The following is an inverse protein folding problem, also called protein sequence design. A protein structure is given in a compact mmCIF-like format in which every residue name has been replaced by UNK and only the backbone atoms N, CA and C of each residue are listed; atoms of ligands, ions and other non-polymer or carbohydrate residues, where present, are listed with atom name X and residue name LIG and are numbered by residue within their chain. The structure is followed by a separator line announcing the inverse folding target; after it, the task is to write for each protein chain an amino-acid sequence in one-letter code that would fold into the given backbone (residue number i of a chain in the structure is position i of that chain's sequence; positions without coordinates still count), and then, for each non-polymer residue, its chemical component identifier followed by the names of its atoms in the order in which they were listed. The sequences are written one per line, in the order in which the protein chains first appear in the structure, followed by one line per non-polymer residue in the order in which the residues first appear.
data_IF_516564793976
#
_entry.id   IF_516564793976
#
_cell.length_a   1.000
_cell.length_b   1.000
_cell.length_c   1.000
_cell.angle_alpha   90.00
_cell.angle_beta   90.00
_cell.angle_gamma   90.00
#
_symmetry.space_group_name_H-M   'P 1'
#
loop_
_entity.id
_entity.type
_entity.pdbx_description
1 polymer ?
#
# COMPACT_ATOMS: atom_id res chain seq x y z
N UNK A 1 -10.76 -11.74 14.18
CA UNK A 1 -10.90 -10.76 14.03
C UNK A 1 -11.32 -9.72 13.34
N UNK A 2 -12.38 -8.58 13.64
CA UNK A 2 -12.94 -8.08 12.79
C UNK A 2 -12.26 -7.40 11.46
N UNK A 3 -12.04 -7.37 10.23
CA UNK A 3 -11.90 -5.89 9.09
C UNK A 3 -12.33 -4.60 9.75
N UNK A 4 -11.18 -3.91 9.66
CA UNK A 4 -11.32 -2.63 9.84
C UNK A 4 -13.24 -2.30 9.41
N UNK A 5 -14.23 -1.73 10.46
CA UNK A 5 -15.52 -1.31 10.13
C UNK A 5 -15.36 -0.31 8.97
N UNK A 6 -15.85 -1.04 8.41
CA UNK A 6 -15.87 -0.03 6.99
C UNK A 6 -17.19 1.06 7.38
N UNK A 7 -17.45 1.50 8.22
CA UNK A 7 -18.24 2.65 8.70
C UNK A 7 -17.29 3.70 9.52
N UNK A 8 -16.24 3.57 9.69
CA UNK A 8 -14.85 4.63 10.04
C UNK A 8 -14.68 5.72 9.20
N UNK A 9 -15.29 6.76 10.07
CA UNK A 9 -15.13 8.04 9.17
C UNK A 9 -14.13 8.23 8.73
N UNK A 10 -14.09 8.89 7.42
CA UNK A 10 -13.12 9.26 7.10
C UNK A 10 -12.36 10.45 6.64
N UNK A 11 -11.83 11.51 6.66
CA UNK A 11 -11.44 12.72 6.70
C UNK A 11 -12.39 13.71 5.87
N UNK A 12 -13.21 13.39 5.26
CA UNK A 12 -14.61 14.05 4.64
C UNK A 12 -15.08 13.83 5.30
N UNK A 13 -15.92 13.02 5.54
CA UNK A 13 -17.13 12.82 6.83
C UNK A 13 -16.16 13.41 8.43
N UNK A 14 -15.25 13.91 8.78
CA UNK A 14 -14.86 14.89 9.73
C UNK A 14 -14.72 15.74 9.37
N UNK A 15 -15.47 16.56 8.34
CA UNK A 15 -15.18 18.07 8.08
C UNK A 15 -14.09 18.34 7.44
N UNK A 16 -13.24 17.58 7.34
CA UNK A 16 -11.51 17.77 6.53
C UNK A 16 -11.80 18.67 5.45
N UNK A 17 -11.64 19.59 4.64
CA UNK A 17 -11.86 20.29 3.18
C UNK A 17 -10.73 19.54 2.31
N UNK A 18 -11.40 18.95 1.41
CA UNK A 18 -10.87 18.63 0.29
C UNK A 18 -11.04 19.23 -1.05
N UNK A 19 -10.48 19.25 -2.11
CA UNK A 19 -11.11 19.66 -3.77
C UNK A 19 -11.41 18.39 -4.31
N UNK A 20 -11.68 18.72 -5.48
CA UNK A 20 -12.71 17.96 -6.56
C UNK A 20 -13.05 17.02 -5.86
N UNK A 21 -13.96 16.42 -7.18
CA UNK A 21 -15.04 15.50 -7.33
C UNK A 21 -14.45 13.63 -7.04
N UNK A 22 -14.65 13.38 -5.92
CA UNK A 22 -14.16 11.67 -5.99
C UNK A 22 -15.01 11.08 -6.96
N UNK A 23 -14.16 9.19 -7.07
CA UNK A 23 -14.85 8.51 -7.58
C UNK A 23 -16.15 7.87 -6.75
N UNK A 24 -16.56 6.92 -7.46
CA UNK A 24 -18.03 6.45 -6.33
C UNK A 24 -17.49 5.49 -4.97
N UNK A 25 -15.84 5.31 -5.11
CA UNK A 25 -15.15 4.61 -3.95
C UNK A 25 -14.56 5.62 -3.26
N UNK A 26 -14.20 6.88 -3.59
CA UNK A 26 -13.20 7.23 -3.32
C UNK A 26 -11.62 6.80 -2.95
N UNK A 27 -11.47 5.68 -3.66
CA UNK A 27 -10.60 4.78 -3.88
C UNK A 27 -9.61 4.74 -5.22
N UNK A 28 -8.54 3.84 -4.80
CA UNK A 28 -7.73 3.52 -5.94
C UNK A 28 -8.52 3.35 -7.20
N UNK A 29 -9.02 2.32 -6.70
CA UNK A 29 -10.42 1.44 -7.71
C UNK A 29 -11.42 1.54 -8.09
N UNK A 30 -11.42 3.60 -8.37
CA UNK A 30 -12.56 4.10 -9.21
C UNK A 30 -11.65 4.30 -10.68
N UNK A 31 -10.00 3.68 -10.45
CA UNK A 31 -9.49 3.84 -11.47
C UNK A 31 -9.95 2.40 -12.46
N UNK A 32 -10.47 2.20 -13.89
CA UNK A 32 -11.16 1.36 -14.51
C UNK A 32 -10.37 -0.15 -14.56
N UNK A 33 -10.48 -1.21 -14.18
CA UNK A 33 -9.20 -2.61 -13.99
C UNK A 33 -8.85 -2.66 -13.33
N UNK A 34 -8.69 -1.45 -12.30
CA UNK A 34 -7.61 -2.02 -11.45
C UNK A 34 -8.09 -2.50 -10.42
N UNK A 35 -7.46 -3.43 -9.75
CA UNK A 35 -8.22 -4.49 -7.97
C UNK A 35 -6.71 -3.97 -7.43
N UNK A 36 -7.57 -4.45 -6.06
CA UNK A 36 -6.50 -4.13 -4.86
C UNK A 36 -6.83 -5.37 -4.00
N UNK A 37 -5.82 -6.27 -3.40
CA UNK A 37 -6.10 -7.03 -2.18
C UNK A 37 -5.06 -7.11 -1.14
N UNK A 38 -5.72 -7.89 0.02
CA UNK A 38 -4.55 -7.45 1.44
C UNK A 38 -4.53 -9.00 2.12
N UNK A 39 -3.76 -9.23 2.76
CA UNK A 39 -3.66 -10.21 3.58
C UNK A 39 -2.50 -10.03 4.72
N UNK A 40 -3.33 -9.65 6.31
CA UNK A 40 -3.59 -8.75 7.63
C UNK A 40 -2.92 -10.16 7.92
N UNK A 41 -2.13 -9.67 8.67
CA UNK A 41 -1.38 -10.83 9.94
C UNK A 41 -1.45 -10.19 11.19
N UNK A 42 -2.25 -10.52 12.22
CA UNK A 42 -2.38 -9.94 13.41
C UNK A 42 -2.56 -11.31 14.27
N UNK A 43 -1.40 -11.38 15.06
CA UNK A 43 -1.20 -12.15 16.30
C UNK A 43 -0.15 -11.66 17.51
N UNK A 44 -0.48 -12.34 19.03
CA UNK A 44 0.20 -11.80 20.06
C UNK A 44 1.26 -13.37 20.44
N UNK A 45 1.19 -14.55 19.71
CA UNK A 45 1.92 -15.53 19.89
C UNK A 45 2.22 -16.42 18.77
N UNK A 46 3.24 -16.68 18.26
CA UNK A 46 4.27 -17.16 19.32
C UNK A 46 5.17 -15.81 18.76
N UNK A 47 4.94 -15.00 18.46
CA UNK A 47 5.48 -13.61 18.02
C UNK A 47 4.79 -12.64 17.35
N UNK A 48 4.88 -11.56 18.24
CA UNK A 48 4.04 -10.20 18.07
C UNK A 48 4.09 -10.09 16.39
N UNK A 49 2.49 -10.08 15.64
CA UNK A 49 2.53 -9.60 14.38
C UNK A 49 1.07 -8.71 14.02
N UNK A 50 1.95 -7.87 13.74
CA UNK A 50 1.70 -6.29 12.97
C UNK A 50 1.28 -6.12 11.84
N UNK A 51 1.16 -6.86 10.79
CA UNK A 51 1.89 -6.84 9.31
C UNK A 51 1.21 -7.29 8.50
N UNK A 52 1.55 -7.71 7.32
CA UNK A 52 1.01 -7.65 5.79
C UNK A 52 1.06 -7.54 4.72
N UNK A 53 0.61 -8.10 3.69
CA UNK A 53 0.90 -7.67 2.56
C UNK A 53 -0.58 -7.03 1.98
N UNK A 54 0.18 -5.48 1.03
CA UNK A 54 -0.71 -4.92 0.09
C UNK A 54 -0.88 -5.49 -1.38
N UNK A 55 -1.27 -6.06 -2.09
CA UNK A 55 -1.05 -6.39 -3.39
C UNK A 55 -1.98 -5.27 -4.54
N UNK A 56 -1.76 -4.88 -5.60
CA UNK A 56 -1.88 -3.79 -5.97
C UNK A 56 -1.86 -4.07 -7.81
N UNK A 57 -3.06 -4.47 -8.55
CA UNK A 57 -2.76 -4.83 -10.30
C UNK A 57 -3.50 -4.37 -10.35
N UNK A 58 -3.12 -2.87 -11.62
CA UNK A 58 -3.05 -2.11 -12.24
C UNK A 58 -4.02 -2.68 -13.81
N UNK A 59 -3.80 -3.34 -14.22
CA UNK A 59 -4.51 -3.87 -14.98
C UNK A 59 -5.46 -5.32 -14.71
N UNK A 60 -5.56 -5.53 -13.45
CA UNK A 60 -6.68 -6.70 -12.90
C UNK A 60 -5.63 -8.32 -12.80
N UNK A 61 -6.78 -9.15 -12.14
CA UNK A 61 -5.88 -10.29 -12.25
C UNK A 61 -5.57 -10.94 -14.11
N UNK A 62 -6.86 -10.89 -14.08
CA UNK A 62 -7.12 -11.27 -15.78
C UNK A 62 -5.61 -10.59 -16.55
N UNK A 63 -5.13 -9.58 -16.42
CA UNK A 63 -4.08 -9.00 -17.07
C UNK A 63 -2.99 -8.60 -16.33
N UNK A 64 -2.91 -9.63 -15.59
CA UNK A 64 -1.52 -8.46 -14.62
C UNK A 64 -0.36 -9.24 -15.29
N UNK A 65 -0.22 -10.41 -15.91
CA UNK A 65 1.28 -9.88 -17.04
C UNK A 65 1.08 -9.14 -17.88
N UNK A 66 -0.21 -7.82 -18.75
CA UNK A 66 0.23 -7.16 -19.73
C UNK A 66 0.75 -5.57 -19.11
N UNK A 67 1.68 -5.56 -19.93
CA UNK A 67 2.46 -4.23 -19.62
C UNK A 67 1.37 -2.95 -19.70
N UNK A 68 1.96 -1.95 -18.83
CA UNK A 68 1.25 -0.82 -18.30
C UNK A 68 2.50 0.24 -18.49
N UNK A 69 2.06 1.77 -18.82
CA UNK A 69 3.10 2.83 -18.53
C UNK A 69 2.87 2.84 -17.23
N UNK A 70 4.49 3.08 -16.29
CA UNK A 70 4.51 2.98 -15.24
C UNK A 70 6.13 4.06 -15.13
N UNK A 71 6.36 4.86 -14.30
CA UNK A 71 7.30 5.94 -13.43
C UNK A 71 7.10 5.74 -11.94
N UNK A 72 9.09 5.98 -11.64
CA UNK A 72 9.06 6.06 -10.26
C UNK A 72 10.27 7.21 -9.85
N UNK A 73 9.70 7.57 -8.67
CA UNK A 73 10.10 8.95 -8.40
C UNK A 73 10.70 8.22 -6.70
N UNK A 74 11.83 8.72 -6.30
CA UNK A 74 12.43 8.34 -5.14
C UNK A 74 12.61 9.59 -4.00
N UNK A 75 12.26 9.90 -3.12
CA UNK A 75 12.50 11.13 -2.06
C UNK A 75 13.53 10.46 -1.51
N UNK A 76 14.22 9.80 -1.15
CA UNK A 76 15.20 9.29 -0.62
C UNK A 76 15.65 7.54 -0.38
N UNK A 77 16.77 7.39 -0.06
CA UNK A 77 17.21 6.09 -0.45
C UNK A 77 16.59 5.35 0.68
N UNK A 78 15.74 6.03 1.63
CA UNK A 78 15.50 5.05 3.81
C UNK A 78 14.42 3.91 3.06
N UNK A 79 14.70 3.24 1.85
CA UNK A 79 13.85 2.02 1.50
C UNK A 79 13.50 0.89 0.47
N UNK A 80 13.45 0.33 0.29
CA UNK A 80 13.73 -0.87 -1.01
C UNK A 80 12.16 -0.65 -1.79
N UNK A 81 12.67 -0.67 -3.31
CA UNK A 81 11.61 -1.45 -4.09
C UNK A 81 12.11 -1.82 -5.50
N UNK A 82 11.88 -2.99 -5.20
CA UNK A 82 12.32 -3.91 -6.50
C UNK A 82 11.40 -3.40 -7.99
N UNK A 83 12.62 -4.12 -9.27
CA UNK A 83 12.14 -3.54 -10.37
C UNK A 83 12.22 -1.95 -10.84
N UNK A 84 12.55 -1.06 -10.03
CA UNK A 84 12.64 0.18 -9.94
C UNK A 84 13.67 0.41 -11.60
N UNK A 85 14.95 -0.38 -11.30
CA UNK A 85 15.69 -0.06 -12.53
C UNK A 85 14.95 -0.45 -14.34
N UNK A 86 14.04 -1.07 -13.89
CA UNK A 86 13.64 -1.90 -15.16
C UNK A 86 12.01 -0.34 -15.49
N UNK A 87 11.66 0.14 -14.67
CA UNK A 87 10.21 0.94 -14.86
C UNK A 87 11.27 2.11 -15.09
N UNK A 88 12.31 2.57 -14.28
CA UNK A 88 13.37 3.86 -15.20
C UNK A 88 13.89 3.70 -16.20
N UNK A 89 14.19 2.72 -16.75
CA UNK A 89 14.94 2.66 -18.09
C UNK A 89 13.36 2.42 -19.17
N UNK A 90 13.00 1.63 -18.69
CA UNK A 90 11.53 1.17 -19.94
C UNK A 90 10.39 1.86 -19.67
N UNK A 91 10.15 2.39 -18.81
CA UNK A 91 8.80 3.80 -18.47
C UNK A 91 7.51 2.57 -18.42
N UNK A 92 7.71 1.51 -18.70
CA UNK A 92 6.46 0.12 -17.84
C UNK A 92 6.52 -0.92 -16.76
N UNK A 93 5.73 -1.33 -16.58
CA UNK A 93 5.49 -2.00 -15.75
C UNK A 93 4.82 -3.25 -16.00
N UNK A 94 5.14 -4.19 -15.95
CA UNK A 94 4.12 -5.62 -16.25
C UNK A 94 4.00 -6.70 -15.07
N UNK A 95 4.00 -6.31 -13.47
CA UNK A 95 3.97 -7.76 -12.65
C UNK A 95 2.95 -6.82 -11.22
N UNK A 96 2.51 -7.41 -10.99
CA UNK A 96 1.49 -6.56 -10.22
C UNK A 96 2.78 -5.93 -9.00
N UNK A 97 1.82 -4.78 -8.25
CA UNK A 97 3.04 -4.55 -6.80
C UNK A 97 2.24 -4.91 -5.86
N UNK A 98 3.54 -5.06 -5.27
CA UNK A 98 3.28 -5.39 -3.09
C UNK A 98 3.82 -4.80 -2.73
N UNK A 99 3.43 -4.34 -1.62
CA UNK A 99 3.75 -4.10 -0.02
C UNK A 99 3.97 -4.22 1.11
N UNK A 100 4.78 -4.36 1.46
CA UNK A 100 5.19 -5.27 2.74
C UNK A 100 5.98 -4.57 3.82
N UNK A 101 6.69 -5.60 4.90
CA UNK A 101 7.22 -4.58 6.19
C UNK A 101 9.03 -4.88 5.16
N UNK A 102 9.74 -4.30 5.58
CA UNK A 102 11.33 -3.91 5.16
C UNK A 102 11.74 -5.63 5.04
N UNK A 103 11.78 -6.51 6.09
CA UNK A 103 12.40 -7.62 6.13
C UNK A 103 11.84 -8.54 4.67
N UNK A 104 10.47 -8.41 4.30
CA UNK A 104 9.88 -9.63 3.97
C UNK A 104 9.54 -9.48 2.63
N UNK A 105 10.69 -8.42 1.89
CA UNK A 105 10.49 -8.03 0.30
C UNK A 105 10.46 -9.22 0.00
N UNK A 106 11.99 -9.94 0.19
CA UNK A 106 12.56 -11.16 -0.65
C UNK A 106 11.53 -12.11 -0.88
N UNK A 107 10.72 -12.78 0.52
CA UNK A 107 9.27 -13.52 0.76
C UNK A 107 7.91 -13.25 -0.41
N UNK A 108 7.71 -11.50 -0.47
CA UNK A 108 6.70 -11.51 -1.08
C UNK A 108 7.22 -11.44 -2.34
N UNK A 109 8.38 -10.99 -3.07
CA UNK A 109 9.14 -10.75 -4.28
C UNK A 109 8.81 -12.48 -5.04
N UNK A 110 8.99 -13.52 -4.03
CA UNK A 110 9.14 -14.82 -4.50
C UNK A 110 7.46 -15.44 -4.35
N UNK A 111 6.66 -15.14 -3.56
CA UNK A 111 5.12 -14.65 -3.79
C UNK A 111 4.90 -14.66 -5.00
N UNK A 112 4.99 -13.06 -5.49
CA UNK A 112 5.03 -12.41 -7.03
C UNK A 112 5.17 -13.65 -7.90
N UNK A 113 5.98 -14.11 -7.56
CA UNK A 113 7.03 -15.00 -8.86
C UNK A 113 5.77 -16.26 -9.21
N UNK A 114 5.68 -16.84 -7.78
CA UNK A 114 4.79 -17.93 -7.88
C UNK A 114 3.35 -18.13 -8.33
N UNK A 115 3.14 -16.76 -8.04
CA UNK A 115 1.27 -16.29 -8.54
C UNK A 115 1.12 -16.27 -9.88
N UNK A 116 2.32 -15.53 -10.65
CA UNK A 116 2.65 -15.03 -11.74
C UNK A 116 2.77 -16.41 -12.74
N UNK A 117 3.72 -16.92 -12.24
CA UNK A 117 3.88 -18.40 -13.14
C UNK A 117 2.87 -19.08 -13.22
N UNK A 118 1.94 -19.52 -11.86
CA UNK A 118 0.47 -20.35 -11.79
C UNK A 118 -0.70 -19.33 -12.67
N UNK A 119 -0.61 -18.34 -12.81
CA UNK A 119 -1.82 -17.75 -13.10
C UNK A 119 -1.47 -17.09 -14.73
N UNK A 120 0.20 -16.46 -15.08
CA UNK A 120 0.64 -15.67 -16.11
C UNK A 120 1.65 -16.31 -16.95
N UNK A 121 1.50 -17.38 -16.85
CA UNK A 121 3.06 -18.38 -17.60
C UNK A 121 3.47 -18.13 -18.56
N UNK A 122 3.25 -17.94 -19.12
CA UNK A 122 3.58 -17.07 -20.64
C UNK A 122 4.51 -15.99 -20.52
N UNK A 123 3.70 -14.60 -19.59
CA UNK A 123 4.76 -13.96 -19.19
C UNK A 123 5.12 -13.92 -17.64
N UNK A 124 5.48 -14.99 -17.09
CA UNK A 124 6.32 -15.71 -16.30
C UNK A 124 7.60 -16.12 -17.19
N UNK A 125 7.14 -16.61 -17.94
CA UNK A 125 8.47 -17.78 -18.79
C UNK A 125 9.17 -16.93 -19.36
N UNK A 126 8.03 -15.57 -20.15
CA UNK A 126 9.26 -14.34 -21.28
C UNK A 126 9.99 -13.59 -20.23
N UNK A 127 9.20 -13.01 -19.69
CA UNK A 127 10.51 -12.47 -18.68
C UNK A 127 9.99 -11.55 -17.61
N UNK A 128 10.21 -11.20 -16.52
CA UNK A 128 9.23 -10.14 -15.53
C UNK A 128 9.97 -9.99 -13.71
N UNK A 129 9.81 -8.37 -13.87
CA UNK A 129 10.28 -8.28 -12.04
C UNK A 129 9.30 -7.83 -11.84
N UNK A 130 9.57 -8.59 -10.40
CA UNK A 130 8.39 -8.43 -9.79
C UNK A 130 8.60 -6.88 -8.79
N UNK A 131 7.33 -5.87 -8.61
CA UNK A 131 7.49 -4.45 -7.70
C UNK A 131 7.04 -4.54 -6.51
N UNK A 132 7.92 -4.91 -5.37
CA UNK A 132 7.93 -4.46 -3.86
C UNK A 132 8.10 -4.03 -3.50
N UNK A 133 7.44 -2.67 -3.17
CA UNK A 133 7.95 -1.46 -1.67
C UNK A 133 7.73 -2.10 -0.71
N UNK A 134 8.97 -1.50 0.44
CA UNK A 134 8.64 -1.71 1.64
C UNK A 134 8.14 -0.80 2.82
N UNK A 135 7.80 -0.78 3.96
CA UNK A 135 7.82 0.22 4.86
C UNK A 135 7.97 -0.38 6.23
N UNK A 136 8.44 0.28 7.03
CA UNK A 136 9.20 -0.32 8.61
C UNK A 136 8.16 -0.39 9.56
N UNK A 137 7.84 -1.92 10.39
CA UNK A 137 6.77 -2.04 10.98
C UNK A 137 7.79 -2.56 12.59
N UNK A 138 8.77 -2.56 12.29
CA UNK A 138 9.07 -2.96 13.82
C UNK A 138 9.01 -1.94 14.78
N UNK A 139 8.01 -1.27 14.92
CA UNK A 139 7.46 -0.75 16.31
C UNK A 139 6.90 -1.80 17.07
N UNK A 140 5.65 -1.89 16.12
CA UNK A 140 4.31 -3.05 16.31
C UNK A 140 4.14 -4.37 15.60
N UNK A 141 5.43 -4.59 15.41
CA UNK A 141 5.51 -6.01 14.60
C UNK A 141 6.69 -7.07 15.05
N UNK A 142 6.94 -7.64 15.37
CA UNK A 142 8.15 -8.68 15.51
C UNK A 142 9.00 -8.61 14.21
N UNK A 143 9.26 -7.95 13.83
CA UNK A 143 10.00 -7.66 11.91
C UNK A 143 10.99 -8.71 12.38
N UNK A 144 11.79 -8.97 12.92
CA UNK A 144 12.60 -9.98 12.72
C UNK A 144 12.35 -11.55 13.33
N UNK A 145 10.88 -12.15 13.56
CA UNK A 145 9.86 -13.21 13.43
C UNK A 145 10.04 -13.92 11.85
N UNK A 146 10.48 -12.80 11.26
CA UNK A 146 10.09 -13.43 9.58
C UNK A 146 8.74 -14.27 8.97
N UNK A 147 8.07 -13.22 9.78
CA UNK A 147 6.17 -14.04 9.98
C UNK A 147 5.47 -13.26 8.77
N UNK A 148 6.24 -12.49 7.85
CA UNK A 148 5.49 -12.67 6.08
C UNK A 148 5.80 -13.91 5.34
N UNK A 149 5.36 -14.40 5.01
CA UNK A 149 5.61 -15.94 3.79
C UNK A 149 5.23 -15.42 2.45
N UNK A 150 6.04 -16.16 1.59
CA UNK A 150 5.69 -16.28 -0.09
C UNK A 150 3.76 -16.18 -0.44
N UNK A 151 3.44 -16.94 0.42
CA UNK A 151 1.90 -17.61 0.69
C UNK A 151 0.94 -15.98 0.54
N UNK A 152 1.76 -15.34 1.76
CA UNK A 152 0.71 -14.33 2.18
C UNK A 152 0.68 -13.26 0.91
N UNK A 153 1.81 -13.05 0.16
CA UNK A 153 1.38 -12.58 -0.99
C UNK A 153 0.66 -13.14 -2.53
N UNK A 154 0.55 -14.20 -2.15
CA UNK A 154 -0.34 -15.34 -3.19
C UNK A 154 -1.42 -15.16 -2.72
N UNK A 155 -2.13 -15.20 -1.41
CA UNK A 155 -3.27 -14.73 -0.74
C UNK A 155 -3.95 -13.49 -1.34
N UNK A 156 -2.55 -11.78 -0.95
CA UNK A 156 -3.39 -11.16 -1.34
C UNK A 156 -3.81 -10.87 -2.75
N UNK A 157 -2.86 -11.61 -3.37
CA UNK A 157 -3.17 -11.29 -4.95
C UNK A 157 -4.31 -12.09 -5.66
N UNK A 158 -4.35 -13.26 -4.65
CA UNK A 158 -6.21 -13.71 -5.00
C UNK A 158 -7.15 -13.03 -4.27
N UNK A 159 -6.76 -12.69 -3.44
CA UNK A 159 -7.85 -11.43 -2.81
C UNK A 159 -8.28 -10.03 -3.30
N UNK A 160 -7.65 -9.91 -4.69
CA UNK A 160 -8.01 -9.14 -5.11
C UNK A 160 -8.95 -8.59 -5.77
N UNK A 161 -9.47 -7.25 -5.96
CA UNK A 161 -10.63 -7.22 -6.21
C UNK A 161 -11.11 -5.47 -6.45
N UNK A 162 -11.93 -5.16 -7.49
CA UNK A 162 -12.13 -3.91 -7.78
C UNK A 162 -13.12 -3.32 -6.60
N UNK A 163 -13.71 -2.07 -6.22
CA UNK A 163 -14.54 -1.98 -5.76
C UNK A 163 -14.11 -0.71 -4.45
N UNK A 164 -15.10 -1.03 -2.86
CA UNK A 164 -14.92 -0.18 -1.87
C UNK A 164 -13.10 -1.19 -1.30
N UNK A 165 -11.88 -0.01 -0.48
CA UNK A 165 -11.19 -0.57 -0.78
C UNK A 165 -11.12 -0.11 1.20
N UNK A 166 -10.36 -1.38 1.90
CA UNK A 166 -10.41 -1.04 3.46
C UNK A 166 -9.25 -0.26 3.40
N UNK A 167 -9.20 0.35 4.45
CA UNK A 167 -8.13 1.69 4.83
C UNK A 167 -7.81 1.30 6.57
N UNK A 168 -7.14 1.61 6.92
CA UNK A 168 -6.33 1.88 8.38
C UNK A 168 -5.01 0.50 8.19
N UNK A 169 -5.37 -0.33 9.34
CA UNK A 169 -4.59 -1.29 9.78
C UNK A 169 -4.98 -2.62 9.07
N UNK A 170 -4.82 -2.57 7.68
CA UNK A 170 -4.87 -3.99 6.61
C UNK A 170 -3.60 -4.18 5.86
N UNK A 171 -3.45 -5.26 5.22
CA UNK A 171 -2.24 -5.66 4.66
C UNK A 171 -0.88 -5.14 5.53
N UNK A 172 -0.39 -4.40 4.46
CA UNK A 172 1.23 -4.16 4.77
C UNK A 172 0.92 -2.71 5.66
N UNK A 173 0.16 -1.66 5.51
CA UNK A 173 -0.28 -0.97 6.81
C UNK A 173 -0.24 -1.06 7.87
N UNK A 174 -0.88 -2.35 8.52
CA UNK A 174 -1.31 -2.80 9.37
C UNK A 174 -0.31 -2.52 10.67
N UNK A 175 1.29 -2.66 11.04
CA UNK A 175 2.30 -2.16 11.73
C UNK A 175 2.26 -0.62 11.47
N UNK A 176 2.03 0.15 10.58
CA UNK A 176 2.54 1.43 10.55
C UNK A 176 2.82 2.21 11.47
N UNK A 177 3.42 2.90 11.34
CA UNK A 177 3.72 4.35 12.07
C UNK A 177 3.47 6.01 11.51
N UNK A 178 2.83 7.03 11.90
CA UNK A 178 2.89 7.94 10.63
C UNK A 178 2.39 9.53 11.80
N UNK A 179 3.72 10.37 11.58
CA UNK A 179 3.73 11.15 12.71
C UNK A 179 3.35 11.14 13.82
N UNK A 180 4.31 10.01 14.09
CA UNK A 180 3.85 9.67 15.26
C UNK A 180 2.55 9.11 16.40
N UNK A 181 2.00 8.83 15.70
CA UNK A 181 0.49 8.09 15.58
C UNK A 181 0.23 6.61 14.96
N UNK A 182 -0.74 6.10 14.60
CA UNK A 182 -0.81 5.14 14.13
C UNK A 182 -0.72 5.19 12.30
N UNK A 183 -0.23 4.80 11.66
CA UNK A 183 -0.27 4.86 10.02
C UNK A 183 -1.45 3.53 10.06
N UNK A 184 -0.84 3.69 8.54
CA UNK A 184 -1.87 2.56 7.78
C UNK A 184 -2.48 2.49 6.35
N UNK A 185 -2.83 1.83 5.53
CA UNK A 185 -3.47 2.27 4.04
C UNK A 185 -4.20 2.93 4.09
N UNK A 186 -4.24 4.01 3.31
CA UNK A 186 -5.10 5.11 2.90
C UNK A 186 -5.09 5.16 1.39
N UNK A 187 -6.45 5.70 1.11
CA UNK A 187 -6.86 5.55 -1.12
C UNK A 187 -7.80 6.71 -0.46
N UNK A 188 -7.62 7.26 -2.28
CA UNK A 188 -8.30 8.41 -2.42
C UNK A 188 -8.42 8.49 -4.32
N UNK A 189 -9.64 8.93 -4.72
CA UNK A 189 -9.42 9.18 -6.11
C UNK A 189 -9.96 10.60 -6.15
N UNK A 190 -9.86 10.64 -7.40
CA UNK A 190 -10.36 12.03 -8.23
C UNK A 190 -10.76 12.13 -9.61
N UNK A 191 -11.69 12.72 -10.07
CA UNK A 191 -12.46 12.92 -11.23
C UNK A 191 -11.67 14.32 -11.74
N UNK A 192 -10.63 14.21 -12.90
CA UNK A 192 -10.51 15.42 -13.82
C UNK A 192 -10.90 14.93 -15.67
N UNK A 193 -10.46 16.51 -15.75
CA UNK A 193 -10.93 16.77 -17.24
C UNK A 193 -10.08 17.17 -17.73
N UNK A 194 -8.94 16.69 -18.87
CA UNK A 194 -8.28 16.20 -19.82
C UNK A 194 -8.42 16.43 -20.92
N UNK A 195 -8.10 17.43 -22.04
CA UNK A 195 -8.44 17.58 -23.41
C UNK A 195 -9.89 17.10 -24.05
N UNK A 196 -11.13 17.40 -22.75
CA UNK A 196 -12.87 17.23 -23.10
C UNK A 196 -12.91 15.70 -22.56
N UNK A 197 -11.81 14.85 -22.34
CA UNK A 197 -11.99 13.61 -21.73
C UNK A 197 -12.11 13.82 -20.36
N UNK A 198 -12.84 12.73 -19.36
CA UNK A 198 -13.12 12.44 -17.64
C UNK A 198 -12.21 11.37 -18.06
N UNK A 199 -11.09 11.87 -16.74
CA UNK A 199 -10.29 10.53 -16.06
C UNK A 199 -10.45 10.80 -14.70
N UNK A 200 -9.70 9.33 -14.51
CA UNK A 200 -9.21 9.07 -12.71
C UNK A 200 -8.59 8.88 -12.33
N UNK A 201 -8.00 9.74 -11.61
CA UNK A 201 -6.75 9.64 -10.54
C UNK A 201 -7.08 8.94 -9.71
N UNK A 202 -6.08 7.78 -9.36
CA UNK A 202 -6.44 7.50 -7.80
C UNK A 202 -4.87 7.19 -7.33
N UNK A 203 -5.16 7.33 -5.88
CA UNK A 203 -4.11 7.26 -4.62
C UNK A 203 -4.22 5.83 -4.28
N UNK A 204 -2.99 5.08 -3.86
CA UNK A 204 -3.23 4.31 -2.65
C UNK A 204 -1.94 5.06 -1.61
N UNK A 205 -1.84 4.92 -0.42
CA UNK A 205 -0.61 5.31 0.42
C UNK A 205 -0.85 4.36 1.51
N UNK A 206 0.44 3.66 1.76
CA UNK A 206 1.00 3.35 2.98
C UNK A 206 1.69 3.99 3.37
N UNK A 207 1.13 4.68 4.73
CA UNK A 207 1.52 5.46 5.14
C UNK A 207 2.47 5.07 6.69
N UNK A 208 3.76 5.70 6.06
CA UNK A 208 5.13 5.50 7.50
C UNK A 208 6.21 6.50 6.94
N UNK A 209 6.02 7.58 7.82
CA UNK A 209 6.55 8.78 7.98
C UNK A 209 6.32 9.93 8.59
N UNK A 210 7.30 10.69 8.84
CA UNK A 210 7.06 12.44 9.35
C UNK A 210 7.71 11.71 10.53
N UNK A 211 8.05 13.24 11.44
CA UNK A 211 7.55 13.42 12.60
C UNK A 211 6.70 14.32 13.29
N UNK A 212 6.03 13.90 14.38
CA UNK A 212 4.52 14.53 14.98
C UNK A 212 4.98 15.85 14.82
N UNK A 213 5.93 16.79 15.01
CA UNK A 213 5.82 17.87 14.56
C UNK A 213 5.39 18.88 12.99
N UNK A 214 5.79 17.72 11.74
CA UNK A 214 5.38 17.61 10.43
C UNK A 214 4.18 17.98 10.30
N UNK A 215 3.18 17.49 11.08
CA UNK A 215 2.29 16.88 10.66
C UNK A 215 0.51 18.54 10.31
N UNK A 216 0.69 18.81 9.48
CA UNK A 216 -0.20 19.20 8.74
C UNK A 216 -1.41 18.86 8.10
N UNK A 217 -3.01 19.36 8.61
CA UNK A 217 -3.75 19.23 8.16
C UNK A 217 -4.58 20.62 7.87
N UNK A 218 -5.15 20.28 6.25
CA UNK A 218 -5.29 21.87 5.42
C UNK A 218 -5.16 22.34 5.72
N UNK A 219 -3.49 22.91 5.63
CA UNK A 219 -2.63 23.70 6.10
C UNK A 219 -2.33 24.48 7.54
N UNK A 220 -2.89 23.90 8.50
CA UNK A 220 -2.63 24.07 9.90
C UNK A 220 -1.55 22.83 10.66
N UNK A 221 -1.12 23.63 11.52
CA UNK A 221 0.22 22.58 11.77
C UNK A 221 -0.36 22.08 13.14
N UNK A 222 -1.13 21.09 13.12
CA UNK A 222 -1.70 20.22 14.28
C UNK A 222 -0.74 19.56 15.13
N UNK A 223 0.33 18.87 14.28
CA UNK A 223 1.12 18.02 14.91
C UNK A 223 2.04 18.78 16.44
N UNK A 224 2.17 19.99 15.71
CA UNK A 224 2.81 20.85 17.08
C UNK A 224 1.85 21.34 18.41
N UNK A 225 0.39 21.29 17.93
CA UNK A 225 -0.38 21.73 18.81
C UNK A 225 -1.07 21.05 19.41
N UNK A 226 -0.65 19.27 19.36
CA UNK A 226 -1.63 18.03 19.55
C UNK A 226 -0.93 18.01 21.02
N UNK A 227 -1.97 17.64 21.96
CA UNK A 227 -1.07 17.73 23.25
C UNK A 227 -1.40 15.69 23.55
N UNK A 228 -1.80 14.92 22.00
CA UNK A 228 -1.74 13.35 22.47
C UNK A 228 -0.58 13.08 23.30
N UNK A 229 -0.63 12.30 23.23
CA UNK A 229 1.14 11.20 23.76
C UNK A 229 1.91 10.38 22.45
N UNK A 230 3.21 11.07 22.01
CA UNK A 230 3.86 10.19 21.15
C UNK A 230 4.73 9.26 21.67
N UNK A 231 4.33 7.78 21.40
CA UNK A 231 5.15 6.97 21.93
C UNK A 231 6.61 6.69 21.07
N UNK A 232 6.72 7.40 19.85
CA UNK A 232 7.72 7.28 19.15
C UNK A 232 8.80 7.77 19.46
N UNK A 233 8.85 9.26 20.91
CA UNK A 233 9.65 10.04 21.60
C UNK A 233 10.31 9.22 22.96
N UNK A 234 9.57 8.39 23.43
CA UNK A 234 10.10 7.93 24.73
C UNK A 234 10.70 6.22 24.52
N UNK A 235 10.73 5.83 23.39
CA UNK A 235 11.33 4.22 23.23
C UNK A 235 12.94 4.93 22.31
N UNK A 236 13.72 4.40 23.39
CA UNK A 236 15.28 4.23 23.02
C UNK A 236 15.06 3.04 21.64
N UNK A 237 16.05 3.78 20.74
CA UNK A 237 16.00 3.01 19.12
C UNK A 237 17.16 2.16 19.24
#
# INVERSE_FOLDING_TARGET
MTAADPRSPRARDLGVPFDGEPGAWNALTDVPGLEVGFTTLIADEPAVARTGVTAILPRGRAKAGVPCAAGVAVLNGNGELTGRSWIEEAGQLQAPICITNSHAVGAVHTGVDRWMAAHHPASAAAWMLPVVGETWDGYLNSINAELVHPEHAVAALDAARSGPVAEGSVGGGTGMNCYGFKGGTGTASRAVRIGGARWTVGVLLQANFGSRAELRVAGRRLGRDSGAPNPMETSEW
#
